data_IF_206943047294
#
_entry.id   IF_206943047294
#
_cell.length_a   1.000
_cell.length_b   1.000
_cell.length_c   1.000
_cell.angle_alpha   90.00
_cell.angle_beta   90.00
_cell.angle_gamma   90.00
#
_symmetry.space_group_name_H-M   'P 1'
#
loop_
_entity.id
_entity.type
_entity.pdbx_description
1 polymer ?
#
# COMPACT_ATOMS: atom_id res chain seq x y z
N UNK A 1 -35.24 13.40 55.82
CA UNK A 1 -34.28 14.51 54.71
C UNK A 1 -33.78 15.66 55.79
N UNK A 2 -32.65 16.03 55.50
CA UNK A 2 -32.55 17.52 55.86
C UNK A 2 -32.45 18.34 54.79
N UNK A 3 -32.38 19.49 54.42
CA UNK A 3 -32.66 20.59 53.56
C UNK A 3 -30.99 20.50 52.68
N UNK A 4 -29.69 19.99 53.07
CA UNK A 4 -28.73 19.82 52.43
C UNK A 4 -28.69 18.78 51.40
N UNK A 5 -29.30 17.15 52.11
CA UNK A 5 -29.63 16.11 51.18
C UNK A 5 -30.49 16.67 50.14
N UNK A 6 -31.46 17.51 50.16
CA UNK A 6 -31.91 17.50 48.53
C UNK A 6 -31.66 18.69 48.24
N UNK A 7 -30.57 19.42 48.43
CA UNK A 7 -29.26 20.27 47.35
C UNK A 7 -28.86 19.07 46.75
N UNK A 8 -27.87 18.67 47.65
CA UNK A 8 -27.13 17.88 46.83
C UNK A 8 -27.42 16.36 45.98
N UNK A 9 -29.27 15.80 45.96
CA UNK A 9 -29.75 15.43 44.98
C UNK A 9 -30.30 16.10 43.61
N UNK A 10 -30.54 17.76 44.00
CA UNK A 10 -30.99 18.16 42.34
C UNK A 10 -29.20 18.47 42.23
N UNK A 11 -28.35 18.88 43.05
CA UNK A 11 -26.75 19.26 41.79
C UNK A 11 -26.83 17.58 41.44
N UNK A 12 -26.74 16.76 41.73
CA UNK A 12 -26.23 15.36 41.17
C UNK A 12 -27.40 15.16 40.25
N UNK A 13 -28.66 15.31 40.74
CA UNK A 13 -28.99 14.65 39.40
C UNK A 13 -29.01 16.08 38.02
N UNK A 14 -28.83 17.14 38.20
CA UNK A 14 -28.18 18.24 37.09
C UNK A 14 -27.17 17.97 36.08
N UNK A 15 -25.88 17.42 37.25
CA UNK A 15 -24.78 16.42 36.97
C UNK A 15 -24.70 15.18 35.85
N UNK A 16 -26.12 14.55 36.34
CA UNK A 16 -26.40 13.17 35.90
C UNK A 16 -27.08 13.78 34.51
N UNK A 17 -27.73 14.68 34.61
CA UNK A 17 -28.19 15.27 33.05
C UNK A 17 -27.18 15.60 32.15
N UNK A 18 -26.50 16.40 32.65
CA UNK A 18 -25.46 17.04 31.88
C UNK A 18 -24.56 15.46 31.21
N UNK A 19 -24.70 14.79 32.14
CA UNK A 19 -23.29 13.28 31.82
C UNK A 19 -24.78 12.53 30.70
N UNK A 20 -26.11 12.40 30.84
CA UNK A 20 -27.08 12.13 29.61
C UNK A 20 -26.36 12.67 28.40
N UNK A 21 -26.80 14.12 28.19
CA UNK A 21 -26.33 14.93 27.43
C UNK A 21 -25.17 14.89 26.17
N UNK A 22 -23.74 14.60 27.18
CA UNK A 22 -22.28 14.02 26.84
C UNK A 22 -22.58 12.53 26.25
N UNK A 23 -23.12 11.75 26.97
CA UNK A 23 -23.15 10.31 26.97
C UNK A 23 -24.06 10.55 24.66
N UNK A 24 -25.03 10.62 25.00
CA UNK A 24 -25.93 10.83 23.60
C UNK A 24 -25.23 11.66 22.84
N UNK A 25 -24.17 12.53 22.74
CA UNK A 25 -23.66 13.04 21.64
C UNK A 25 -22.57 12.12 21.20
N UNK A 26 -21.68 11.64 22.71
CA UNK A 26 -20.49 10.27 22.04
C UNK A 26 -21.29 9.51 21.30
N UNK A 27 -22.46 9.14 21.77
CA UNK A 27 -22.58 7.58 21.14
C UNK A 27 -23.34 7.95 19.74
N UNK A 28 -24.15 9.13 19.60
CA UNK A 28 -24.41 8.94 18.57
C UNK A 28 -23.32 9.29 17.12
N UNK A 29 -22.34 10.10 17.67
CA UNK A 29 -21.17 9.98 17.23
C UNK A 29 -20.42 8.63 16.50
N UNK A 30 -20.30 7.86 17.46
CA UNK A 30 -19.74 6.70 16.83
C UNK A 30 -20.75 5.76 16.41
N UNK A 31 -21.87 5.76 16.78
CA UNK A 31 -23.14 4.74 16.19
C UNK A 31 -22.75 4.89 14.69
N UNK A 32 -23.03 5.89 14.12
CA UNK A 32 -22.99 6.62 12.44
C UNK A 32 -24.39 5.73 11.89
N UNK A 33 -25.55 6.38 12.72
CA UNK A 33 -27.13 5.29 12.20
C UNK A 33 -27.34 5.58 10.61
N UNK A 34 -26.48 6.28 9.74
CA UNK A 34 -26.54 6.02 8.14
C UNK A 34 -26.08 5.30 7.74
N UNK A 35 -24.95 4.12 8.24
CA UNK A 35 -24.08 3.68 7.51
C UNK A 35 -24.45 1.94 8.33
N UNK A 36 -25.05 1.99 9.59
CA UNK A 36 -25.27 0.83 10.19
C UNK A 36 -26.58 0.02 10.07
N UNK A 37 -27.06 -1.30 9.96
CA UNK A 37 -28.11 -1.70 9.83
C UNK A 37 -29.15 -1.09 11.03
N UNK A 38 -30.43 -1.42 10.59
CA UNK A 38 -31.55 -0.75 11.75
C UNK A 38 -31.65 -1.46 12.97
N UNK A 39 -31.33 -3.18 12.47
CA UNK A 39 -31.45 -3.64 13.88
C UNK A 39 -30.67 -3.30 15.25
N UNK A 40 -29.43 -3.71 14.84
CA UNK A 40 -27.92 -3.08 15.38
C UNK A 40 -28.05 -1.82 16.26
N UNK A 41 -28.46 -0.58 15.27
CA UNK A 41 -29.00 0.45 15.71
C UNK A 41 -30.03 0.40 17.02
N UNK A 42 -31.14 -0.38 16.61
CA UNK A 42 -32.21 -0.63 17.83
C UNK A 42 -31.86 -1.03 19.48
N UNK A 43 -30.66 -2.44 18.79
CA UNK A 43 -30.53 -2.84 20.13
C UNK A 43 -29.80 -1.92 20.89
N UNK A 44 -28.71 -1.54 20.49
CA UNK A 44 -27.42 -0.75 20.72
C UNK A 44 -28.39 0.38 21.62
N UNK A 45 -29.58 1.35 20.84
CA UNK A 45 -30.21 2.49 21.30
C UNK A 45 -30.94 1.61 22.55
N UNK A 46 -31.78 0.59 22.72
CA UNK A 46 -32.03 0.03 24.14
C UNK A 46 -30.80 -0.43 25.24
N UNK A 47 -29.62 -1.20 24.75
CA UNK A 47 -28.53 -0.89 25.59
C UNK A 47 -27.93 0.16 26.10
N UNK A 48 -28.32 1.12 25.37
CA UNK A 48 -27.90 2.46 26.01
C UNK A 48 -28.74 3.40 26.91
N UNK A 49 -30.19 3.36 26.41
CA UNK A 49 -31.12 3.73 27.21
C UNK A 49 -31.03 3.11 28.77
N UNK A 50 -31.34 1.06 28.88
CA UNK A 50 -30.91 0.86 30.11
C UNK A 50 -29.98 1.22 31.10
N UNK A 51 -28.60 1.33 29.89
CA UNK A 51 -27.36 1.90 31.16
C UNK A 51 -27.71 2.95 31.60
N UNK A 52 -28.02 3.82 30.98
CA UNK A 52 -27.92 5.32 31.58
C UNK A 52 -29.40 5.20 32.79
N UNK A 53 -30.69 4.58 32.54
CA UNK A 53 -31.66 4.22 33.38
C UNK A 53 -31.07 3.73 34.53
N UNK A 54 -30.11 2.89 34.32
CA UNK A 54 -29.58 2.12 35.30
C UNK A 54 -28.35 3.09 36.45
N UNK A 55 -27.86 3.68 35.65
CA UNK A 55 -26.62 5.07 36.27
C UNK A 55 -27.33 6.07 36.89
N UNK A 56 -28.51 5.84 36.14
CA UNK A 56 -29.45 7.55 37.14
C UNK A 56 -30.10 7.24 37.82
N UNK A 57 -30.23 5.87 38.07
CA UNK A 57 -31.34 4.86 39.61
C UNK A 57 -30.08 5.01 40.21
N UNK A 58 -28.68 4.19 40.01
CA UNK A 58 -27.81 4.24 41.02
C UNK A 58 -27.36 4.99 41.54
N UNK A 59 -27.22 6.96 41.02
CA UNK A 59 -26.83 7.78 41.52
C UNK A 59 -28.18 8.36 42.40
N UNK A 60 -29.29 8.07 42.21
CA UNK A 60 -30.45 8.25 43.05
C UNK A 60 -30.59 7.47 44.42
N UNK A 61 -29.89 6.39 44.10
CA UNK A 61 -30.43 5.28 45.58
C UNK A 61 -29.11 6.33 46.56
N UNK A 62 -28.17 6.54 45.65
CA UNK A 62 -27.23 6.96 46.65
C UNK A 62 -27.17 8.21 47.45
N UNK A 63 -28.23 9.25 46.52
CA UNK A 63 -28.30 10.68 47.17
C UNK A 63 -28.97 10.27 48.44
N UNK A 64 -30.65 10.28 47.40
CA UNK A 64 -31.86 9.95 48.05
C UNK A 64 -32.79 8.86 48.10
N UNK A 65 -31.86 7.43 48.25
CA UNK A 65 -32.07 5.83 48.82
C UNK A 65 -33.22 5.72 47.93
N UNK A 66 -33.40 6.27 46.60
CA UNK A 66 -34.29 5.62 45.63
C UNK A 66 -35.49 6.57 45.32
N UNK A 67 -35.75 7.45 46.29
CA UNK A 67 -37.17 8.19 46.41
C UNK A 67 -37.33 9.36 45.23
N UNK A 68 -37.73 8.86 44.40
CA UNK A 68 -38.67 9.17 42.95
C UNK A 68 -39.45 10.68 43.30
N UNK A 69 -39.14 11.79 42.70
CA UNK A 69 -39.73 12.71 43.18
C UNK A 69 -39.81 13.52 41.88
N UNK A 70 -40.96 14.37 41.46
CA UNK A 70 -40.80 15.46 40.49
C UNK A 70 -39.93 16.32 39.88
N UNK A 71 -38.95 17.35 40.96
CA UNK A 71 -38.26 17.90 40.97
C UNK A 71 -36.68 17.08 40.79
N UNK A 72 -36.70 16.07 40.74
CA UNK A 72 -35.76 14.92 40.54
C UNK A 72 -35.40 15.42 38.57
N UNK A 73 -36.52 14.84 38.50
CA UNK A 73 -36.96 14.82 36.94
C UNK A 73 -36.64 16.18 36.07
N UNK A 74 -37.31 17.75 36.91
CA UNK A 74 -37.10 18.68 36.54
C UNK A 74 -35.35 19.05 36.82
N UNK A 75 -34.48 18.52 37.57
CA UNK A 75 -33.11 18.66 37.98
C UNK A 75 -32.13 18.21 36.93
N UNK A 76 -33.17 17.22 36.55
CA UNK A 76 -32.09 16.13 35.32
C UNK A 76 -32.41 17.31 33.64
N UNK A 77 -33.71 17.37 33.29
CA UNK A 77 -33.98 18.26 32.62
C UNK A 77 -33.38 19.40 32.25
N UNK A 78 -33.25 20.49 33.08
CA UNK A 78 -32.47 21.30 33.58
C UNK A 78 -30.93 21.00 33.23
N UNK A 79 -29.97 20.03 33.88
CA UNK A 79 -28.70 19.57 33.73
C UNK A 79 -28.61 19.26 32.11
N UNK A 80 -29.74 18.74 31.63
CA UNK A 80 -29.59 18.26 29.74
C UNK A 80 -29.79 19.61 29.38
N UNK A 81 -30.52 20.31 29.33
CA UNK A 81 -30.65 21.44 28.59
C UNK A 81 -29.00 22.62 29.09
N UNK A 82 -29.05 22.68 30.50
CA UNK A 82 -27.68 23.50 30.73
C UNK A 82 -26.57 22.63 29.61
N UNK A 83 -26.18 21.73 29.49
CA UNK A 83 -24.97 20.87 28.63
C UNK A 83 -25.88 21.30 27.46
N UNK A 84 -26.85 21.05 26.56
CA UNK A 84 -27.43 21.37 25.63
C UNK A 84 -26.88 22.71 25.06
N UNK A 85 -26.53 23.54 25.69
CA UNK A 85 -27.12 25.11 25.32
C UNK A 85 -25.71 25.81 25.89
N UNK A 86 -24.69 25.33 26.94
CA UNK A 86 -23.41 25.60 27.12
C UNK A 86 -22.67 25.24 26.40
N UNK A 87 -22.43 23.59 27.37
CA UNK A 87 -21.38 22.56 26.95
C UNK A 87 -20.80 22.23 25.89
N UNK A 88 -22.19 21.88 24.82
CA UNK A 88 -22.30 21.23 24.19
C UNK A 88 -21.12 21.55 22.13
N UNK A 89 -20.72 22.64 21.92
CA UNK A 89 -19.58 23.43 21.61
C UNK A 89 -18.73 22.89 22.20
N UNK A 90 -18.71 23.28 22.94
CA UNK A 90 -17.16 22.92 23.84
C UNK A 90 -16.32 21.82 23.82
N UNK A 91 -17.44 20.27 24.07
CA UNK A 91 -17.68 19.29 24.28
C UNK A 91 -17.32 18.12 22.81
N UNK A 92 -18.25 18.87 21.68
CA UNK A 92 -17.89 18.22 20.30
C UNK A 92 -16.54 18.78 20.10
N UNK A 93 -15.85 19.70 20.37
CA UNK A 93 -14.55 20.25 20.13
C UNK A 93 -13.76 19.41 20.08
N UNK A 94 -13.97 19.23 21.89
CA UNK A 94 -13.18 18.53 22.34
C UNK A 94 -12.98 17.10 21.86
N UNK A 95 -13.84 16.18 21.60
CA UNK A 95 -14.10 15.24 21.37
C UNK A 95 -13.82 15.01 19.68
N UNK A 96 -13.41 16.10 18.89
CA UNK A 96 -13.29 16.17 17.58
C UNK A 96 -11.79 15.85 17.25
N UNK A 97 -11.41 16.99 18.31
CA UNK A 97 -9.94 16.94 18.31
C UNK A 97 -9.03 15.70 18.68
N UNK A 98 -9.37 15.05 20.30
CA UNK A 98 -9.35 13.87 20.76
C UNK A 98 -9.24 12.41 19.62
N UNK A 99 -10.62 12.89 18.82
CA UNK A 99 -11.06 11.75 17.70
C UNK A 99 -9.22 11.84 16.83
N UNK A 100 -8.93 13.54 16.21
CA UNK A 100 -8.18 13.71 15.40
C UNK A 100 -6.52 13.36 15.82
N UNK A 101 -6.38 13.40 16.73
CA UNK A 101 -5.30 13.20 17.70
C UNK A 101 -5.26 11.40 17.65
N UNK A 102 -5.81 10.58 18.05
CA UNK A 102 -5.94 9.52 17.63
C UNK A 102 -5.49 9.00 16.73
N UNK A 103 -6.19 9.58 15.62
CA UNK A 103 -6.19 8.44 14.29
C UNK A 103 -4.95 9.48 13.45
N UNK A 104 -4.12 10.52 13.97
CA UNK A 104 -3.15 11.12 13.80
C UNK A 104 -1.92 10.22 14.53
N UNK A 105 -2.04 9.73 15.68
CA UNK A 105 -1.34 9.17 16.46
C UNK A 105 -1.56 7.83 15.84
N UNK A 106 -2.41 6.88 15.33
CA UNK A 106 -2.58 5.28 14.66
C UNK A 106 -2.04 5.49 13.39
N UNK A 107 -2.41 6.68 12.55
CA UNK A 107 -1.54 6.90 11.22
C UNK A 107 0.06 6.72 10.97
N UNK A 108 0.34 7.62 12.31
CA UNK A 108 2.03 7.84 12.79
C UNK A 108 2.52 6.12 13.19
N UNK A 109 2.19 5.74 14.31
CA UNK A 109 2.36 4.59 14.25
C UNK A 109 2.55 3.59 12.99
N UNK A 110 1.51 3.30 12.36
CA UNK A 110 1.89 2.32 10.63
C UNK A 110 2.92 3.55 10.21
N UNK A 111 2.80 4.54 10.09
CA UNK A 111 4.24 5.04 9.52
C UNK A 111 5.40 4.59 9.75
N UNK A 112 5.62 4.66 10.97
CA UNK A 112 6.70 4.05 11.72
C UNK A 112 7.37 2.55 11.35
N UNK A 113 5.67 1.84 11.76
CA UNK A 113 6.06 0.53 11.07
C UNK A 113 6.57 -0.17 9.60
N UNK A 114 5.65 1.05 8.55
CA UNK A 114 6.01 0.30 7.32
C UNK A 114 7.72 1.05 6.98
N UNK A 115 8.07 2.58 7.77
CA UNK A 115 8.97 2.99 7.61
C UNK A 115 10.32 1.69 8.19
N UNK A 116 9.70 0.90 9.21
CA UNK A 116 11.07 0.19 9.97
C UNK A 116 11.02 -1.30 9.36
N UNK A 117 9.60 -1.56 8.54
CA UNK A 117 9.62 -3.07 8.17
C UNK A 117 10.15 -3.06 6.40
N UNK A 118 9.00 -2.12 6.04
CA UNK A 118 9.03 -2.15 4.35
C UNK A 118 9.73 -1.66 3.89
N UNK A 119 10.99 -0.60 4.12
CA UNK A 119 11.65 0.13 3.39
C UNK A 119 12.89 -0.71 3.98
N UNK A 120 13.48 -1.52 4.63
CA UNK A 120 14.72 -2.13 4.27
C UNK A 120 15.35 -3.71 3.63
N UNK A 121 13.51 -4.12 3.79
CA UNK A 121 13.00 -5.50 3.28
C UNK A 121 13.39 -5.06 1.29
N UNK A 122 12.80 -3.65 1.31
CA UNK A 122 12.77 -3.39 -0.23
C UNK A 122 13.87 -3.19 -0.61
N UNK A 123 15.51 -2.67 0.10
CA UNK A 123 16.51 -2.34 0.27
C UNK A 123 17.16 -3.76 -0.38
N UNK A 124 17.45 -4.40 0.97
CA UNK A 124 17.78 -5.91 0.68
C UNK A 124 17.53 -6.47 -0.79
N UNK A 125 16.49 -6.49 -1.07
CA UNK A 125 15.84 -7.11 -2.81
C UNK A 125 16.58 -6.59 -4.08
N UNK A 126 16.31 -5.32 -3.58
CA UNK A 126 17.17 -4.10 -4.31
C UNK A 126 18.72 -4.88 -4.53
N UNK A 127 19.37 -4.92 -3.62
CA UNK A 127 20.89 -5.43 -3.23
C UNK A 127 21.15 -6.67 -3.68
N UNK A 128 20.29 -7.29 -3.52
CA UNK A 128 20.71 -9.15 -4.38
C UNK A 128 20.41 -8.53 -5.63
N UNK A 129 19.46 -8.11 -6.43
CA UNK A 129 19.07 -7.82 -7.97
C UNK A 129 20.36 -6.88 -8.09
N UNK A 130 21.18 -5.14 -7.69
CA UNK A 130 22.20 -5.56 -8.19
C UNK A 130 23.24 -6.27 -8.25
N UNK A 131 23.69 -6.95 -7.41
CA UNK A 131 24.75 -8.17 -6.98
C UNK A 131 24.15 -9.30 -8.29
N UNK A 132 23.26 -9.68 -8.46
CA UNK A 132 22.84 -10.43 -10.03
C UNK A 132 22.89 -9.85 -11.07
N UNK A 133 22.94 -8.43 -11.38
CA UNK A 133 22.46 -7.82 -12.32
C UNK A 133 24.23 -7.43 -12.66
N UNK A 134 25.12 -6.95 -11.45
CA UNK A 134 26.38 -6.76 -11.53
C UNK A 134 27.87 -8.25 -12.14
N UNK A 135 27.05 -8.96 -11.67
CA UNK A 135 27.99 -10.56 -12.18
C UNK A 135 27.74 -10.90 -13.51
N UNK A 136 26.39 -10.59 -14.10
CA UNK A 136 25.56 -10.93 -15.36
C UNK A 136 26.30 -9.68 -16.17
N UNK A 137 26.83 -8.52 -15.92
CA UNK A 137 27.14 -7.74 -16.86
C UNK A 137 28.48 -8.10 -16.61
N UNK A 138 29.12 -8.53 -15.74
CA UNK A 138 30.72 -8.69 -15.31
C UNK A 138 30.92 -10.25 -16.26
N UNK A 139 30.46 -10.92 -16.50
CA UNK A 139 30.39 -11.96 -16.84
C UNK A 139 30.40 -11.96 -19.14
N UNK A 140 29.83 -11.65 -18.57
CA UNK A 140 29.10 -10.94 -20.21
C UNK A 140 30.18 -9.88 -21.05
N UNK A 141 31.02 -8.88 -20.17
CA UNK A 141 32.36 -8.37 -20.27
C UNK A 141 33.45 -9.29 -20.51
N UNK A 142 33.68 -10.19 -19.87
CA UNK A 142 34.51 -11.36 -19.72
C UNK A 142 34.50 -11.90 -20.88
N UNK A 143 33.20 -12.56 -21.22
CA UNK A 143 33.00 -13.23 -22.35
C UNK A 143 33.06 -12.61 -23.81
N UNK A 144 32.84 -11.36 -23.94
CA UNK A 144 32.90 -10.30 -25.01
C UNK A 144 34.49 -10.27 -24.73
N UNK A 145 35.61 -10.28 -23.61
CA UNK A 145 36.76 -9.60 -23.80
C UNK A 145 37.45 -11.00 -24.48
N UNK A 146 37.12 -12.37 -24.05
CA UNK A 146 37.71 -13.88 -24.49
C UNK A 146 37.45 -13.66 -26.03
N UNK A 147 35.99 -13.90 -26.87
CA UNK A 147 36.05 -13.79 -27.84
C UNK A 147 36.98 -12.54 -28.71
N UNK A 148 37.40 -11.61 -28.04
CA UNK A 148 37.84 -10.37 -28.95
C UNK A 148 38.93 -11.04 -29.08
N UNK A 149 39.90 -11.56 -27.76
CA UNK A 149 41.14 -12.30 -28.25
C UNK A 149 41.07 -13.53 -29.13
N UNK A 150 39.98 -14.13 -29.06
CA UNK A 150 40.12 -15.67 -29.61
C UNK A 150 39.70 -14.86 -31.37
N UNK A 151 39.08 -13.94 -31.79
CA UNK A 151 39.27 -13.76 -32.87
C UNK A 151 40.32 -12.30 -33.44
N UNK A 152 40.91 -11.94 -32.67
CA UNK A 152 42.10 -11.31 -32.46
C UNK A 152 43.29 -12.96 -32.82
N UNK A 153 43.51 -13.27 -32.57
CA UNK A 153 44.38 -14.54 -32.68
C UNK A 153 44.05 -15.16 -33.75
N UNK A 154 42.60 -15.57 -33.92
CA UNK A 154 42.45 -16.74 -35.46
C UNK A 154 42.15 -15.40 -36.46
N UNK A 155 41.89 -14.24 -36.15
CA UNK A 155 42.34 -13.29 -37.40
C UNK A 155 43.80 -13.13 -38.22
N UNK A 156 44.78 -12.68 -37.26
CA UNK A 156 45.99 -12.99 -37.21
C UNK A 156 46.58 -14.19 -37.25
N UNK A 157 46.43 -15.38 -37.16
CA UNK A 157 46.90 -16.61 -37.85
C UNK A 157 45.91 -17.03 -39.31
N UNK A 158 44.56 -16.38 -39.89
CA UNK A 158 44.64 -16.56 -41.11
C UNK A 158 44.71 -15.78 -41.70
N UNK A 159 45.41 -14.55 -41.66
CA UNK A 159 46.12 -13.25 -42.43
C UNK A 159 47.10 -14.66 -43.29
N UNK A 160 47.69 -14.69 -43.07
CA UNK A 160 49.20 -15.57 -43.85
C UNK A 160 48.61 -16.46 -44.40
N UNK A 161 47.76 -17.00 -43.97
CA UNK A 161 46.82 -17.82 -45.32
C UNK A 161 46.11 -17.50 -45.88
N UNK A 162 45.65 -16.63 -46.35
CA UNK A 162 44.80 -15.73 -47.09
C UNK A 162 45.80 -14.96 -47.56
N UNK A 163 46.89 -14.44 -47.41
CA UNK A 163 48.19 -13.66 -48.33
C UNK A 163 48.69 -14.87 -49.32
N UNK A 164 48.96 -16.11 -48.99
CA UNK A 164 49.49 -17.24 -49.82
C UNK A 164 48.33 -17.56 -50.87
N UNK A 165 46.98 -17.51 -50.24
CA UNK A 165 46.03 -18.02 -51.07
C UNK A 165 46.05 -16.90 -52.14
N UNK A 166 45.82 -15.61 -51.94
CA UNK A 166 46.04 -14.36 -52.91
C UNK A 166 47.03 -14.88 -53.82
N UNK A 167 48.48 -14.88 -53.42
CA UNK A 167 49.82 -14.99 -54.04
C UNK A 167 49.49 -16.27 -55.05
N UNK A 168 48.80 -17.39 -54.63
CA UNK A 168 48.64 -18.39 -55.88
C UNK A 168 47.32 -18.47 -56.90
N UNK A 169 46.49 -17.53 -56.14
CA UNK A 169 45.32 -17.28 -56.97
C UNK A 169 46.12 -16.20 -58.34
N UNK A 170 47.06 -15.35 -58.38
CA UNK A 170 47.70 -15.07 -59.62
C UNK A 170 48.61 -15.58 -60.29
N UNK A 171 49.07 -16.81 -59.48
CA UNK A 171 49.41 -17.61 -61.31
C UNK A 171 48.84 -18.88 -61.38
N UNK A 172 47.35 -18.46 -61.32
CA UNK A 172 46.10 -19.49 -61.52
C UNK A 172 45.82 -18.57 -63.07
N UNK A 173 45.58 -19.56 -64.10
CA UNK A 173 44.82 -19.22 -65.35
C UNK A 173 43.34 -18.60 -65.38
N UNK A 174 43.06 -17.52 -66.40
CA UNK A 174 42.09 -17.18 -66.13
C UNK A 174 41.03 -17.73 -66.29
N UNK A 175 40.97 -19.54 -66.32
CA UNK A 175 40.04 -20.41 -66.77
C UNK A 175 39.37 -20.99 -65.35
N UNK A 176 40.35 -21.26 -64.65
CA UNK A 176 40.19 -21.59 -63.02
C UNK A 176 39.54 -20.40 -62.39
N UNK A 177 39.81 -19.24 -62.47
CA UNK A 177 39.73 -18.14 -61.68
C UNK A 177 38.17 -17.85 -61.89
N UNK A 178 37.54 -18.49 -63.45
CA UNK A 178 36.27 -18.03 -63.67
C UNK A 178 35.07 -19.39 -62.93
N UNK A 179 36.39 -20.30 -62.58
CA UNK A 179 35.29 -21.57 -61.92
C UNK A 179 35.37 -21.01 -60.56
N UNK A 180 36.17 -20.36 -59.79
CA UNK A 180 36.10 -20.42 -58.22
C UNK A 180 34.74 -18.94 -58.31
N UNK A 181 35.11 -18.53 -59.45
CA UNK A 181 33.87 -16.97 -59.20
C UNK A 181 32.77 -18.06 -59.47
N UNK A 182 32.34 -18.54 -60.32
CA UNK A 182 31.21 -19.16 -60.60
C UNK A 182 30.78 -20.13 -59.45
N UNK A 183 31.63 -20.33 -58.72
CA UNK A 183 31.47 -21.75 -57.36
C UNK A 183 31.09 -20.24 -55.86
N UNK A 184 31.66 -19.48 -55.93
CA UNK A 184 31.63 -18.46 -54.91
C UNK A 184 30.27 -17.80 -55.29
N UNK A 185 30.22 -17.87 -56.40
CA UNK A 185 28.64 -17.10 -56.40
C UNK A 185 27.26 -18.03 -56.57
N UNK A 186 27.90 -19.17 -56.48
CA UNK A 186 26.55 -20.22 -56.50
C UNK A 186 26.75 -20.54 -54.91
N UNK A 187 27.74 -20.11 -54.56
CA UNK A 187 27.88 -20.28 -52.49
C UNK A 187 27.17 -18.90 -51.71
N UNK A 188 27.34 -17.88 -52.39
CA UNK A 188 26.74 -16.71 -51.84
C UNK A 188 25.12 -16.82 -52.55
N UNK A 189 24.91 -17.30 -53.43
CA UNK A 189 23.30 -17.48 -53.91
C UNK A 189 22.71 -18.60 -52.93
N UNK A 190 22.86 -19.90 -52.27
CA UNK A 190 22.93 -20.51 -51.87
C UNK A 190 22.94 -20.03 -50.29
N UNK A 191 23.79 -19.06 -49.42
CA UNK A 191 23.78 -18.44 -48.37
C UNK A 191 22.36 -17.61 -48.16
N UNK A 192 22.34 -16.52 -49.59
CA UNK A 192 20.96 -15.50 -49.45
C UNK A 192 19.84 -16.43 -49.32
N UNK A 193 19.56 -17.23 -50.20
CA UNK A 193 18.66 -18.34 -50.07
C UNK A 193 17.84 -19.11 -48.73
N UNK A 194 19.11 -19.39 -48.03
CA UNK A 194 19.12 -19.63 -46.32
C UNK A 194 18.55 -18.31 -45.68
N UNK A 195 18.97 -17.09 -45.87
CA UNK A 195 18.76 -16.04 -45.11
C UNK A 195 17.70 -15.79 -45.28
N UNK A 196 17.62 -15.61 -46.69
CA UNK A 196 16.10 -15.25 -46.94
C UNK A 196 14.71 -16.50 -46.11
N UNK A 197 15.37 -17.65 -46.35
CA UNK A 197 14.31 -18.55 -45.62
C UNK A 197 14.35 -18.26 -44.17
N UNK A 198 15.41 -17.88 -43.54
CA UNK A 198 15.27 -17.91 -41.61
C UNK A 198 14.84 -16.74 -41.67
N UNK A 199 14.98 -15.30 -42.98
CA UNK A 199 14.13 -14.16 -42.35
C UNK A 199 12.55 -13.80 -42.71
N UNK A 200 12.06 -14.92 -43.63
CA UNK A 200 10.40 -15.33 -43.53
C UNK A 200 9.76 -16.17 -42.89
N UNK A 201 10.75 -17.30 -42.13
CA UNK A 201 10.53 -17.68 -41.04
C UNK A 201 10.32 -17.03 -39.73
N UNK A 202 10.89 -16.05 -39.30
CA UNK A 202 10.92 -14.50 -38.66
C UNK A 202 9.64 -13.74 -38.90
N UNK A 203 9.47 -13.64 -39.75
CA UNK A 203 8.47 -13.07 -39.94
C UNK A 203 6.93 -13.54 -40.02
N UNK A 204 7.13 -14.51 -39.96
CA UNK A 204 5.70 -15.77 -39.69
C UNK A 204 5.69 -16.19 -38.24
N UNK A 205 6.43 -16.00 -38.08
CA UNK A 205 6.53 -16.05 -36.40
C UNK A 205 6.44 -14.95 -35.56
N UNK A 206 6.24 -13.64 -36.23
CA UNK A 206 5.90 -12.50 -35.50
C UNK A 206 4.62 -12.46 -36.06
N UNK A 207 3.73 -12.44 -36.74
CA UNK A 207 2.67 -12.54 -37.28
C UNK A 207 1.50 -13.61 -36.34
N UNK A 208 2.30 -14.68 -35.77
CA UNK A 208 1.47 -15.42 -35.40
C UNK A 208 1.27 -15.23 -33.50
N UNK A 209 1.97 -14.16 -33.06
CA UNK A 209 1.38 -13.08 -31.79
C UNK A 209 0.75 -12.11 -31.86
#
# INVERSE_FOLDING_TARGET
MTLSVQFLTMLSMVGSGCFIGVSLDTYSRFLMRSKRAKWIVFINDVFFWLFQGLLLFYVLLQVNEGEFRVYILLALLCGYAAYQSLLKKMYLAVLEWMIRFAVGLYRTALRIGDFMLVKPVTGLTKLLIAIVTGLVIFLWKLVKWLCRLIFGTLKVLMAPVIWILKGLLKLVPARIRKFFHNYFKKAAGFCLKILNMCGNLWILRKKKK
#
